data_IF_105302431636
#
_entry.id   IF_105302431636
#
_cell.length_a   1.000
_cell.length_b   1.000
_cell.length_c   1.000
_cell.angle_alpha   90.00
_cell.angle_beta   90.00
_cell.angle_gamma   90.00
#
_symmetry.space_group_name_H-M   'P 1'
#
loop_
_entity.id
_entity.type
_entity.pdbx_description
1 polymer ?
#
# COMPACT_ATOMS: atom_id res chain seq x y z
N UNK A 1 11.02 -12.02 13.75
CA UNK A 1 11.85 -13.02 13.44
C UNK A 1 12.75 -12.23 13.45
N UNK A 2 12.79 -11.11 12.56
CA UNK A 2 14.33 -10.07 12.52
C UNK A 2 14.78 -9.60 13.89
N UNK A 3 13.87 -9.29 14.86
CA UNK A 3 14.87 -8.90 15.65
C UNK A 3 15.39 -9.96 16.59
N UNK A 4 14.72 -11.09 16.56
CA UNK A 4 15.90 -12.47 16.98
C UNK A 4 17.09 -12.81 16.35
N UNK A 5 16.62 -12.67 15.03
CA UNK A 5 17.73 -12.76 13.99
C UNK A 5 18.94 -11.74 14.57
N UNK A 6 19.06 -10.72 14.69
CA UNK A 6 19.53 -9.95 14.94
C UNK A 6 20.33 -9.71 16.22
N UNK A 7 19.75 -10.16 17.38
CA UNK A 7 20.06 -10.43 18.68
C UNK A 7 21.03 -11.69 18.95
N UNK A 8 20.83 -12.73 18.14
CA UNK A 8 21.17 -14.38 18.44
C UNK A 8 22.19 -14.66 16.79
N UNK A 9 22.38 -13.92 15.96
CA UNK A 9 23.16 -13.94 14.52
C UNK A 9 23.69 -12.59 14.23
N UNK A 10 23.91 -11.55 14.89
CA UNK A 10 24.07 -10.06 14.89
C UNK A 10 23.76 -9.53 13.32
N UNK A 11 22.78 -10.44 12.75
CA UNK A 11 21.91 -10.49 11.22
C UNK A 11 22.02 -9.00 10.73
N UNK A 12 22.04 -8.11 11.41
CA UNK A 12 21.69 -6.37 10.77
C UNK A 12 23.70 -6.35 10.30
N UNK A 13 24.57 -7.02 10.80
CA UNK A 13 26.05 -6.72 10.50
C UNK A 13 26.76 -7.90 9.57
N UNK A 14 25.73 -9.00 8.91
CA UNK A 14 26.36 -9.76 8.21
C UNK A 14 25.89 -9.21 6.79
N UNK A 15 26.73 -9.72 5.69
CA UNK A 15 26.85 -9.76 4.33
C UNK A 15 25.42 -10.05 3.56
N UNK A 16 24.85 -9.85 2.35
CA UNK A 16 23.95 -10.67 2.15
C UNK A 16 24.10 -12.04 2.14
N UNK A 17 25.37 -12.40 1.64
CA UNK A 17 25.73 -13.70 1.30
C UNK A 17 25.82 -14.56 2.57
N UNK A 18 25.89 -14.23 4.08
CA UNK A 18 25.93 -14.43 5.15
C UNK A 18 24.41 -14.93 5.67
N UNK A 19 23.77 -13.38 5.57
CA UNK A 19 22.53 -13.53 5.99
C UNK A 19 22.01 -14.91 5.05
N UNK A 20 21.77 -15.02 3.80
CA UNK A 20 21.01 -15.99 3.24
C UNK A 20 21.50 -17.33 3.24
N UNK A 21 22.56 -17.23 4.57
CA UNK A 21 23.13 -18.82 4.73
C UNK A 21 22.54 -19.28 6.46
N UNK A 22 21.56 -17.86 6.55
CA UNK A 22 20.53 -18.91 7.93
C UNK A 22 19.53 -18.73 6.93
N UNK A 23 18.92 -20.04 7.45
CA UNK A 23 17.25 -20.23 7.26
C UNK A 23 16.35 -19.58 7.39
N UNK A 24 16.05 -18.99 8.10
CA UNK A 24 15.04 -17.65 8.80
C UNK A 24 15.51 -16.74 7.96
N UNK A 25 16.51 -16.65 7.36
CA UNK A 25 16.91 -14.84 6.78
C UNK A 25 16.09 -15.32 5.27
N UNK A 26 16.45 -16.50 4.58
CA UNK A 26 15.76 -16.60 3.21
C UNK A 26 14.15 -16.46 3.59
N UNK A 27 13.87 -16.80 4.46
CA UNK A 27 11.85 -16.40 4.85
C UNK A 27 11.65 -15.21 4.42
N UNK A 28 12.85 -14.32 5.54
CA UNK A 28 12.47 -12.29 5.53
C UNK A 28 13.29 -12.47 3.76
N UNK A 29 13.99 -12.64 3.15
CA UNK A 29 14.51 -12.25 1.70
C UNK A 29 13.14 -12.98 1.22
N UNK A 30 12.10 -13.50 1.27
CA UNK A 30 11.52 -14.33 0.33
C UNK A 30 10.12 -13.50 0.12
N UNK A 31 10.08 -12.94 1.77
CA UNK A 31 8.99 -11.93 1.88
C UNK A 31 9.30 -10.44 1.15
N UNK A 32 10.80 -10.39 1.18
CA UNK A 32 10.97 -8.92 0.44
C UNK A 32 10.78 -8.80 -0.44
N UNK A 33 11.19 -9.85 -1.61
CA UNK A 33 11.28 -9.95 -2.55
C UNK A 33 9.57 -10.16 -3.14
N UNK A 34 8.80 -10.67 -2.52
CA UNK A 34 7.49 -10.44 -2.63
C UNK A 34 6.49 -8.98 -2.49
N UNK A 35 7.45 -8.50 -1.03
CA UNK A 35 6.73 -7.15 -1.23
C UNK A 35 7.35 -5.79 -2.04
N UNK A 36 8.25 -6.21 -2.75
CA UNK A 36 8.80 -5.63 -4.02
C UNK A 36 7.87 -5.76 -5.50
N UNK A 37 8.02 -6.86 -5.47
CA UNK A 37 6.61 -7.41 -6.96
C UNK A 37 5.28 -6.86 -6.39
N UNK A 38 4.78 -6.93 -5.40
CA UNK A 38 3.64 -6.70 -4.88
C UNK A 38 3.56 -4.86 -5.31
N UNK A 39 4.60 -4.09 -4.75
CA UNK A 39 4.44 -2.57 -5.01
C UNK A 39 4.86 -1.92 -6.17
N UNK A 40 5.35 -3.04 -7.07
CA UNK A 40 5.62 -2.86 -8.86
C UNK A 40 4.47 -3.11 -9.74
N UNK A 41 3.87 -4.17 -9.21
CA UNK A 41 2.30 -4.31 -8.88
C UNK A 41 1.33 -3.34 -9.19
N UNK A 42 1.49 -2.66 -7.44
CA UNK A 42 0.27 -1.48 -6.96
C UNK A 42 0.92 -0.56 -7.67
N UNK A 43 2.18 -0.05 -8.33
CA UNK A 43 2.68 1.38 -8.78
C UNK A 43 2.27 0.79 -10.08
N UNK A 44 2.48 -0.28 -10.95
CA UNK A 44 1.52 -0.57 -12.62
C UNK A 44 0.53 0.47 -12.20
N UNK A 45 -0.87 -0.65 -11.26
CA UNK A 45 -2.21 -0.02 -11.49
C UNK A 45 -2.44 0.86 -11.36
N UNK A 46 -1.89 1.68 -10.42
CA UNK A 46 -2.19 3.68 -10.22
C UNK A 46 -1.57 4.13 -11.02
N UNK A 47 -0.86 4.23 -11.99
CA UNK A 47 -0.84 4.72 -13.24
C UNK A 47 -1.52 4.36 -13.87
N UNK A 48 -2.52 3.38 -14.35
CA UNK A 48 -3.77 3.05 -15.05
C UNK A 48 -4.97 3.66 -14.45
N UNK A 49 -5.28 3.84 -13.50
CA UNK A 49 -6.20 3.91 -12.75
C UNK A 49 -7.11 4.99 -13.24
N UNK A 50 -6.06 6.20 -13.20
CA UNK A 50 -6.34 7.33 -13.95
C UNK A 50 -7.51 7.66 -15.37
N UNK A 51 -6.91 6.74 -15.97
CA UNK A 51 -7.08 6.01 -17.88
C UNK A 51 -8.56 5.47 -17.79
N UNK A 52 -9.02 5.08 -16.86
CA UNK A 52 -10.58 4.41 -16.37
C UNK A 52 -11.62 5.59 -16.38
N UNK A 53 -12.61 5.91 -17.40
CA UNK A 53 -13.46 6.39 -17.19
C UNK A 53 -14.65 6.09 -16.18
N UNK A 54 -14.62 6.91 -15.04
CA UNK A 54 -15.64 6.58 -13.59
C UNK A 54 -16.80 6.82 -14.32
N UNK A 55 -17.57 6.05 -14.48
CA UNK A 55 -19.07 5.88 -15.20
C UNK A 55 -20.32 5.59 -14.51
N UNK A 56 -19.93 5.71 -13.03
CA UNK A 56 -21.20 5.31 -11.90
C UNK A 56 -20.01 6.12 -10.50
N UNK A 57 -21.65 6.60 -9.31
CA UNK A 57 -21.09 6.95 -8.27
C UNK A 57 -20.13 6.20 -7.22
N UNK A 58 -20.35 4.90 -7.66
CA UNK A 58 -19.56 3.91 -7.39
C UNK A 58 -17.90 4.08 -7.80
N UNK A 59 -17.66 3.59 -8.97
CA UNK A 59 -16.92 4.28 -9.61
C UNK A 59 -15.62 5.20 -9.28
N UNK A 60 -16.15 6.62 -8.91
CA UNK A 60 -15.67 7.80 -8.77
C UNK A 60 -15.36 7.29 -7.19
N UNK A 61 -16.07 6.61 -6.39
CA UNK A 61 -15.74 6.57 -4.76
C UNK A 61 -15.04 5.34 -4.61
N UNK A 62 -14.85 5.15 -5.67
CA UNK A 62 -13.59 3.25 -5.44
C UNK A 62 -11.97 4.07 -5.62
N UNK A 63 -12.30 5.21 -6.92
CA UNK A 63 -10.95 5.78 -7.17
C UNK A 63 -10.60 7.02 -5.93
N UNK A 64 -11.48 7.75 -5.70
CA UNK A 64 -10.90 8.37 -4.40
C UNK A 64 -10.57 7.45 -3.08
N UNK A 65 -11.28 6.60 -2.69
CA UNK A 65 -10.67 5.44 -1.95
C UNK A 65 -9.35 5.36 -2.16
N UNK A 66 -8.80 4.93 -3.46
CA UNK A 66 -7.37 4.05 -3.94
C UNK A 66 -6.56 5.76 -3.55
N UNK A 67 -7.21 7.23 -3.65
CA UNK A 67 -6.20 8.24 -3.67
C UNK A 67 -5.78 8.77 -2.32
N UNK A 68 -7.43 8.25 -1.07
CA UNK A 68 -7.08 8.53 0.17
C UNK A 68 -6.00 7.16 0.87
N UNK A 69 -6.02 6.45 0.65
CA UNK A 69 -4.76 5.62 1.21
C UNK A 69 -3.50 5.43 0.81
N UNK A 70 -3.42 6.14 -1.20
CA UNK A 70 -2.39 6.54 -1.28
C UNK A 70 -1.60 8.24 -0.48
N UNK A 71 -2.79 8.88 -0.43
CA UNK A 71 -2.18 10.10 -0.30
C UNK A 71 -2.06 9.95 1.24
N UNK A 72 -0.90 9.64 2.24
CA UNK A 72 -0.71 9.46 3.50
C UNK A 72 -1.11 10.99 4.24
N UNK A 73 -2.40 10.61 5.54
CA UNK A 73 -2.21 11.77 6.39
C UNK A 73 -1.10 12.17 7.01
N UNK A 74 0.17 11.49 7.21
CA UNK A 74 1.93 11.88 8.02
C UNK A 74 2.43 12.66 6.41
N UNK A 75 1.98 12.48 5.89
CA UNK A 75 2.81 13.12 4.24
C UNK A 75 1.98 14.39 4.02
N UNK A 76 0.68 14.53 3.90
CA UNK A 76 -0.62 15.58 3.24
C UNK A 76 -1.42 15.26 4.37
N UNK A 77 -1.55 15.37 5.36
CA UNK A 77 -3.16 15.41 5.95
C UNK A 77 -4.05 16.45 5.40
N UNK A 78 -3.98 17.43 5.02
CA UNK A 78 -4.93 18.57 4.27
C UNK A 78 -5.74 17.72 3.08
N UNK A 79 -4.69 17.39 2.41
CA UNK A 79 -5.13 16.67 0.88
C UNK A 79 -6.17 15.06 1.88
N UNK A 80 -5.53 14.32 2.53
CA UNK A 80 -6.08 13.22 2.96
C UNK A 80 -7.43 13.50 3.09
N UNK A 81 -7.78 14.74 4.45
CA UNK A 81 -8.76 14.78 4.99
C UNK A 81 -9.70 15.18 3.68
N UNK A 82 -9.59 16.18 2.78
CA UNK A 82 -10.08 16.80 1.85
C UNK A 82 -11.00 15.37 0.97
N UNK A 83 -9.29 14.33 0.00
CA UNK A 83 -10.16 13.39 -0.08
C UNK A 83 -11.25 12.43 0.44
N UNK A 84 -11.42 12.32 1.60
CA UNK A 84 -12.17 11.70 2.45
C UNK A 84 -13.34 12.62 2.85
N UNK A 85 -13.35 13.77 2.94
CA UNK A 85 -14.65 14.34 2.83
C UNK A 85 -15.39 14.33 1.50
N UNK A 86 -14.85 14.51 0.67
CA UNK A 86 -15.48 14.28 -0.85
C UNK A 86 -15.91 12.53 -0.95
N UNK A 87 -15.19 11.55 -0.46
CA UNK A 87 -15.49 10.49 -0.37
C UNK A 87 -17.70 10.25 0.29
N UNK A 88 -17.36 11.40 1.38
CA UNK A 88 -18.56 10.91 2.89
C UNK A 88 -19.80 11.70 1.81
N UNK A 89 -19.26 12.89 1.16
CA UNK A 89 -20.58 13.93 0.53
C UNK A 89 -20.90 13.16 -0.64
N UNK A 90 -20.13 12.24 -1.75
CA UNK A 90 -20.39 11.71 -2.42
C UNK A 90 -21.36 10.23 -1.71
N UNK A 91 -21.06 9.41 -1.13
CA UNK A 91 -22.11 8.88 -0.43
C UNK A 91 -23.41 9.00 0.01
N UNK A 92 -23.66 10.31 0.26
CA UNK A 92 -24.94 10.92 0.84
C UNK A 92 -25.70 11.65 -0.55
N UNK A 93 -24.81 11.72 -1.50
CA UNK A 93 -25.27 12.54 -2.82
C UNK A 93 -25.88 11.15 -3.28
N UNK A 94 -25.73 9.82 -3.20
CA UNK A 94 -25.91 8.45 -3.95
C UNK A 94 -27.32 8.52 -3.33
N UNK A 95 -28.96 8.45 -3.78
CA UNK A 95 -30.14 8.01 -3.43
C UNK A 95 -29.90 6.56 -2.62
N UNK A 96 -30.02 5.91 -1.73
CA UNK A 96 -30.33 5.06 -0.70
C UNK A 96 -31.76 4.48 -1.80
N UNK A 97 -31.26 3.26 -2.69
CA UNK A 97 -32.80 2.30 -3.10
C UNK A 97 -33.77 2.01 -2.15
N UNK A 98 -34.79 1.89 -2.29
CA UNK A 98 -35.77 1.48 -1.35
C UNK A 98 -35.91 0.51 -1.29
#
# INVERSE_FOLDING_TARGET
MEAKLAREHNYLSLSRRQQRALPEARELDDIDDQLEELHEQQQTLLAVLPTFAAISALGLAGKLAVAAVEVCPEENEEAHHLIASIIRDLKAMTPRSP
#
